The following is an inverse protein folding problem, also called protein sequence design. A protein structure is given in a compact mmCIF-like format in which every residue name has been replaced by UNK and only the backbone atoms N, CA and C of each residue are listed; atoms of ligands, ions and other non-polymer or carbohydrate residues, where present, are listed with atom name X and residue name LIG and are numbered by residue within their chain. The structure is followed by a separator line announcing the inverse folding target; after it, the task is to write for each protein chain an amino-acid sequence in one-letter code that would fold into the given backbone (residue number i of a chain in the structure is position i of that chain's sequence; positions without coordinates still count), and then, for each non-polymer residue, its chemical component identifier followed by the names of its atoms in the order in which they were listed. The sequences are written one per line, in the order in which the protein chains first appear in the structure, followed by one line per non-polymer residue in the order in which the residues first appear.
data_IF_103975910225
#
_entry.id   IF_103975910225
#
_cell.length_a   1.000
_cell.length_b   1.000
_cell.length_c   1.000
_cell.angle_alpha   90.00
_cell.angle_beta   90.00
_cell.angle_gamma   90.00
#
_symmetry.space_group_name_H-M   'P 1'
#
loop_
_entity.id
_entity.type
_entity.pdbx_description
1 polymer ?
#
# COMPACT_ATOMS: atom_id res chain seq x y z
N UNK A 1 32.24 -1.30 22.74
CA UNK A 1 30.73 -1.95 23.21
C UNK A 1 29.38 -1.41 23.24
N UNK A 2 28.91 -1.27 21.73
CA UNK A 2 27.93 -0.02 21.57
C UNK A 2 27.35 -0.95 20.46
N UNK A 3 26.03 -0.56 20.71
CA UNK A 3 24.93 -0.10 20.17
C UNK A 3 23.96 -0.21 20.78
N UNK A 4 23.62 0.89 21.34
CA UNK A 4 22.53 1.71 22.31
C UNK A 4 21.01 1.98 21.07
N UNK A 5 20.58 1.10 20.17
CA UNK A 5 19.49 1.13 18.99
C UNK A 5 18.47 0.60 19.30
N UNK A 6 17.86 -0.38 20.63
CA UNK A 6 16.89 -0.86 20.75
C UNK A 6 15.54 -0.14 21.32
N UNK A 7 15.68 1.10 21.29
CA UNK A 7 14.30 1.89 21.50
C UNK A 7 14.46 3.43 20.51
N UNK A 8 15.09 2.79 18.92
CA UNK A 8 13.98 3.59 18.11
C UNK A 8 13.10 2.84 17.00
N UNK A 9 11.86 3.42 17.49
CA UNK A 9 10.73 3.26 16.48
C UNK A 9 10.04 1.72 16.30
N UNK A 10 9.64 1.37 17.39
CA UNK A 10 7.69 0.95 17.25
C UNK A 10 7.16 1.90 15.93
N UNK A 11 7.67 3.10 15.63
CA UNK A 11 6.92 3.51 14.19
C UNK A 11 7.43 2.31 13.29
N UNK A 12 6.66 0.92 13.27
CA UNK A 12 6.19 0.94 12.03
C UNK A 12 5.73 1.87 11.05
N UNK A 13 6.30 2.25 10.77
CA UNK A 13 5.72 3.47 9.57
C UNK A 13 5.77 2.23 8.36
N UNK A 14 4.39 1.73 8.68
CA UNK A 14 3.46 1.06 7.42
C UNK A 14 3.23 2.14 6.66
N UNK A 15 4.21 2.75 5.50
CA UNK A 15 3.82 3.55 4.54
C UNK A 15 2.65 3.52 3.91
N UNK A 16 1.62 4.37 4.46
CA UNK A 16 0.12 3.89 4.24
C UNK A 16 0.08 4.66 3.43
N UNK A 17 -0.31 3.84 2.21
CA UNK A 17 -0.73 4.14 0.59
C UNK A 17 -2.39 4.65 0.92
N UNK A 18 -2.55 5.52 0.36
CA UNK A 18 -4.23 5.88 -0.22
C UNK A 18 -4.46 5.75 -1.14
N UNK A 19 -5.04 4.15 -1.40
CA UNK A 19 -5.37 4.01 -3.05
C UNK A 19 -6.88 4.38 -3.44
N UNK A 20 -7.02 4.74 -4.44
CA UNK A 20 -8.59 5.09 -4.73
C UNK A 20 -8.60 4.48 -6.23
N UNK A 21 -10.15 3.75 -6.11
CA UNK A 21 -10.86 3.53 -7.41
C UNK A 21 -11.07 4.41 -8.46
N UNK A 22 -10.94 4.21 -9.51
CA UNK A 22 -11.59 4.83 -10.59
C UNK A 22 -12.40 4.87 -10.94
N UNK A 23 -13.31 3.44 -10.94
CA UNK A 23 -14.76 3.49 -11.47
C UNK A 23 -15.79 4.14 -10.02
N UNK A 24 -15.31 4.34 -9.03
CA UNK A 24 -16.51 4.23 -7.71
C UNK A 24 -15.81 5.63 -6.93
N UNK A 25 -14.59 6.14 -7.19
CA UNK A 25 -13.96 6.93 -6.37
C UNK A 25 -13.75 6.54 -4.63
N UNK A 26 -13.88 5.50 -4.63
CA UNK A 26 -13.74 4.91 -3.51
C UNK A 26 -11.85 4.94 -3.12
N UNK A 27 -11.94 5.49 -1.78
CA UNK A 27 -10.80 5.49 -1.02
C UNK A 27 -10.34 4.66 -0.25
N UNK A 28 -9.09 3.77 0.08
CA UNK A 28 -8.89 2.81 1.08
C UNK A 28 -7.30 3.05 1.61
N UNK A 29 -7.10 2.77 2.32
CA UNK A 29 -5.61 3.03 2.95
C UNK A 29 -5.05 1.37 2.90
N UNK A 30 -4.34 0.69 2.30
CA UNK A 30 -3.31 -0.18 2.39
C UNK A 30 -1.71 0.21 2.72
N UNK A 31 -1.64 -0.86 3.21
CA UNK A 31 -0.17 -0.84 3.78
C UNK A 31 1.08 -0.82 2.33
N UNK A 32 1.86 -0.49 2.59
CA UNK A 32 2.75 0.07 1.75
C UNK A 32 3.95 -1.17 1.43
N UNK A 33 4.01 -1.89 2.60
CA UNK A 33 4.70 -3.61 2.44
C UNK A 33 3.42 -4.26 1.47
N UNK A 34 2.69 -4.55 2.42
CA UNK A 34 1.16 -5.28 1.44
C UNK A 34 1.49 -5.38 -0.12
N UNK A 35 1.78 -3.38 -0.48
CA UNK A 35 1.42 -3.24 -2.08
C UNK A 35 2.95 -3.70 -2.38
N UNK A 36 4.42 -3.67 -2.04
CA UNK A 36 5.61 -4.31 -2.74
C UNK A 36 5.13 -5.50 -2.40
N UNK A 37 4.87 -6.97 -1.85
CA UNK A 37 4.77 -7.81 -1.95
C UNK A 37 3.48 -8.64 -3.24
N UNK A 38 2.46 -7.70 -3.13
CA UNK A 38 1.84 -7.95 -4.52
C UNK A 38 2.75 -7.53 -5.76
N UNK A 39 3.41 -6.62 -5.64
CA UNK A 39 4.03 -6.22 -6.91
C UNK A 39 5.10 -6.85 -7.08
N UNK A 40 6.05 -7.62 -5.79
CA UNK A 40 7.06 -8.76 -6.20
C UNK A 40 6.37 -10.16 -6.67
N UNK A 41 4.93 -10.36 -6.49
CA UNK A 41 4.28 -11.63 -7.17
C UNK A 41 3.64 -11.47 -8.38
N UNK A 42 3.15 -10.10 -8.62
CA UNK A 42 2.70 -10.08 -10.15
C UNK A 42 3.51 -9.85 -11.10
N UNK A 43 5.16 -9.18 -10.99
CA UNK A 43 5.96 -8.92 -11.88
C UNK A 43 6.02 -7.71 -12.55
N UNK A 44 5.16 -6.75 -12.14
CA UNK A 44 4.50 -5.42 -12.79
C UNK A 44 4.29 -3.86 -11.65
N UNK A 45 5.33 -2.91 -12.34
CA UNK A 45 5.29 -2.11 -11.42
C UNK A 45 4.19 -1.26 -11.25
N UNK A 46 3.00 -1.77 -11.76
CA UNK A 46 2.00 -0.92 -11.58
C UNK A 46 1.18 -1.89 -10.73
N UNK A 47 1.38 -1.38 -9.48
CA UNK A 47 0.41 -1.97 -8.40
C UNK A 47 -1.50 -1.93 -8.57
N UNK A 48 -1.82 -2.60 -9.43
CA UNK A 48 -3.35 -2.73 -9.98
C UNK A 48 -4.12 -3.57 -9.37
N UNK A 49 -4.53 -2.88 -7.67
CA UNK A 49 -5.76 -3.90 -7.11
C UNK A 49 -7.24 -3.67 -7.76
N UNK A 50 -7.89 -4.72 -7.77
CA UNK A 50 -8.99 -4.83 -8.03
C UNK A 50 -9.95 -3.85 -6.44
N UNK A 51 -11.15 -3.31 -7.11
CA UNK A 51 -11.47 -2.63 -5.92
C UNK A 51 -12.71 -3.57 -5.40
N UNK A 52 -12.58 -3.90 -4.36
CA UNK A 52 -13.51 -4.86 -3.38
C UNK A 52 -14.90 -4.18 -3.48
N UNK A 53 -14.95 -3.07 -3.69
CA UNK A 53 -16.13 -2.61 -3.23
C UNK A 53 -17.09 -2.11 -4.37
N UNK A 54 -16.53 -2.19 -5.42
CA UNK A 54 -17.36 -2.47 -6.73
C UNK A 54 -17.41 -3.60 -8.11
N UNK A 55 -16.23 -4.62 -6.90
CA UNK A 55 -15.82 -5.42 -8.17
C UNK A 55 -15.51 -5.27 -9.04
N UNK A 56 -15.08 -4.32 -9.63
CA UNK A 56 -14.50 -3.95 -11.44
C UNK A 56 -14.01 -3.28 -11.57
N UNK A 57 -13.33 -2.41 -10.76
CA UNK A 57 -12.60 -1.23 -10.78
C UNK A 57 -11.38 -1.39 -10.00
N UNK A 58 -10.35 -0.77 -10.84
CA UNK A 58 -8.37 -1.06 -10.61
C UNK A 58 -8.70 0.41 -9.33
N UNK A 59 -7.93 -0.25 -8.64
CA UNK A 59 -7.05 0.62 -7.19
C UNK A 59 -5.84 1.11 -7.88
N UNK A 60 -5.66 2.51 -7.65
CA UNK A 60 -4.50 3.16 -8.13
C UNK A 60 -4.35 4.31 -6.62
N UNK A 61 -2.53 3.97 -6.69
CA UNK A 61 -2.13 4.90 -5.50
C UNK A 61 -2.50 6.44 -5.45
N UNK A 62 -2.96 7.22 -4.73
CA UNK A 62 -3.22 8.39 -4.84
C UNK A 62 -1.93 9.44 -3.81
N UNK A 63 -1.02 9.20 -5.13
CA UNK A 63 0.53 10.06 -4.45
C UNK A 63 -0.22 11.72 -4.10
N UNK A 64 -0.47 11.85 -2.75
CA UNK A 64 -0.72 13.27 -2.24
C UNK A 64 0.50 14.55 -2.39
#
# INVERSE_FOLDING_TARGET
EVDEMLLHDDTYESDKVLMKCDRCGCEMELDGYILSEIAEADGDDELSCICMKCGKGTMHQVKK
#
